data_IF_062453501181
#
_entry.id   IF_062453501181
#
_cell.length_a   1.000
_cell.length_b   1.000
_cell.length_c   1.000
_cell.angle_alpha   90.00
_cell.angle_beta   90.00
_cell.angle_gamma   90.00
#
_symmetry.space_group_name_H-M   'P 1'
#
loop_
_entity.id
_entity.type
_entity.pdbx_description
1 polymer ?
#
# COMPACT_ATOMS: atom_id res chain seq x y z
N UNK A 1 -32.23 -39.66 -9.78
CA UNK A 1 -31.24 -38.70 -9.72
C UNK A 1 -29.89 -39.13 -10.13
N UNK A 2 -28.94 -38.76 -10.42
CA UNK A 2 -27.85 -38.94 -10.05
C UNK A 2 -27.26 -37.89 -8.54
N UNK A 3 -26.50 -38.84 -8.31
CA UNK A 3 -26.30 -38.01 -6.71
C UNK A 3 -25.66 -36.65 -7.03
N UNK A 4 -25.19 -36.12 -8.64
CA UNK A 4 -24.46 -35.17 -8.32
C UNK A 4 -25.62 -34.38 -9.29
N UNK A 5 -26.00 -34.85 -9.55
CA UNK A 5 -27.94 -33.82 -9.95
C UNK A 5 -28.95 -33.28 -8.09
N UNK A 6 -28.66 -33.87 -7.68
CA UNK A 6 -29.16 -33.96 -6.08
C UNK A 6 -28.27 -33.16 -5.55
N UNK A 7 -26.57 -32.97 -5.91
CA UNK A 7 -26.29 -32.21 -5.04
C UNK A 7 -26.10 -30.92 -5.90
N UNK A 8 -26.61 -30.83 -7.04
CA UNK A 8 -26.37 -30.01 -7.95
C UNK A 8 -27.94 -28.56 -7.59
N UNK A 9 -29.10 -29.56 -7.38
CA UNK A 9 -30.72 -28.70 -6.83
C UNK A 9 -30.56 -28.26 -5.53
N UNK A 10 -30.16 -29.10 -4.87
CA UNK A 10 -30.60 -29.02 -3.22
C UNK A 10 -28.97 -28.61 -2.66
N UNK A 11 -27.63 -28.27 -3.24
CA UNK A 11 -26.36 -27.81 -2.24
C UNK A 11 -26.07 -26.50 -2.89
N UNK A 12 -25.92 -26.78 -4.16
CA UNK A 12 -25.04 -25.39 -5.61
C UNK A 12 -26.01 -24.14 -4.43
N UNK A 13 -25.14 -23.25 -4.37
CA UNK A 13 -25.64 -21.75 -3.95
C UNK A 13 -25.43 -20.37 -5.27
N UNK A 14 -24.46 -21.21 -6.14
CA UNK A 14 -24.40 -20.30 -7.06
C UNK A 14 -24.43 -21.29 -8.11
N UNK A 15 -24.89 -20.61 -9.54
CA UNK A 15 -25.35 -21.38 -10.91
C UNK A 15 -23.90 -22.18 -11.24
N UNK A 16 -23.77 -23.47 -11.98
CA UNK A 16 -23.16 -24.58 -12.33
C UNK A 16 -23.36 -24.59 -13.83
N UNK A 17 -22.70 -23.09 -14.35
CA UNK A 17 -22.43 -22.87 -16.22
C UNK A 17 -21.76 -24.79 -16.40
N UNK A 18 -21.92 -25.36 -17.15
CA UNK A 18 -21.98 -26.90 -17.59
C UNK A 18 -22.78 -28.39 -17.25
N UNK A 19 -23.44 -28.50 -16.24
CA UNK A 19 -24.42 -28.80 -15.57
C UNK A 19 -23.87 -30.17 -14.74
N UNK A 20 -24.07 -31.52 -15.03
CA UNK A 20 -23.62 -33.09 -14.63
C UNK A 20 -22.56 -33.15 -15.72
N UNK A 21 -22.59 -33.79 -16.73
CA UNK A 21 -22.11 -33.89 -17.61
C UNK A 21 -20.58 -33.52 -18.16
N UNK A 22 -20.71 -32.16 -17.72
CA UNK A 22 -19.21 -31.62 -18.12
C UNK A 22 -18.47 -32.28 -16.90
N UNK A 23 -16.89 -32.49 -17.29
CA UNK A 23 -15.60 -32.34 -16.08
C UNK A 23 -15.64 -31.11 -15.52
N UNK A 24 -16.25 -29.69 -15.52
CA UNK A 24 -15.91 -28.46 -14.84
C UNK A 24 -17.35 -28.18 -14.22
N UNK A 25 -18.11 -28.62 -14.53
CA UNK A 25 -19.30 -28.83 -14.22
C UNK A 25 -19.44 -29.55 -12.94
N UNK A 26 -19.07 -30.66 -12.79
CA UNK A 26 -18.70 -31.73 -11.59
C UNK A 26 -17.52 -31.12 -10.69
N UNK A 27 -16.67 -30.60 -10.95
CA UNK A 27 -15.78 -29.78 -10.45
C UNK A 27 -16.32 -28.99 -9.85
N UNK A 28 -17.31 -27.82 -10.33
CA UNK A 28 -17.86 -26.81 -9.72
C UNK A 28 -18.97 -27.44 -8.24
N UNK A 29 -19.69 -28.23 -8.90
CA UNK A 29 -20.85 -29.00 -7.86
C UNK A 29 -19.76 -29.36 -6.81
N UNK A 30 -18.76 -30.11 -6.93
CA UNK A 30 -18.22 -30.68 -5.79
C UNK A 30 -17.57 -29.89 -4.47
N UNK A 31 -17.02 -28.84 -5.43
CA UNK A 31 -16.70 -27.55 -4.50
C UNK A 31 -17.59 -27.29 -4.05
N UNK A 32 -18.80 -26.36 -4.25
CA UNK A 32 -19.76 -25.61 -3.40
C UNK A 32 -20.34 -26.94 -2.62
N UNK A 33 -20.43 -28.46 -2.66
CA UNK A 33 -20.83 -29.14 -1.67
C UNK A 33 -19.59 -29.55 -0.85
N UNK A 34 -18.23 -29.29 -1.26
CA UNK A 34 -17.80 -28.96 0.23
C UNK A 34 -17.40 -27.94 0.84
N UNK A 35 -17.92 -26.72 0.42
CA UNK A 35 -18.24 -25.64 1.13
C UNK A 35 -19.19 -25.76 2.12
N UNK A 36 -20.29 -26.45 1.83
CA UNK A 36 -21.68 -26.67 2.17
C UNK A 36 -21.56 -27.73 3.68
N UNK A 37 -20.54 -28.27 3.39
CA UNK A 37 -21.08 -28.93 4.10
C UNK A 37 -21.23 -30.20 3.95
N UNK A 38 -21.64 -30.57 3.09
CA UNK A 38 -22.72 -31.72 2.57
C UNK A 38 -22.03 -32.88 2.31
N UNK A 39 -22.58 -33.73 2.65
CA UNK A 39 -22.50 -35.33 2.79
C UNK A 39 -22.55 -35.96 1.30
N UNK A 40 -21.04 -36.48 0.71
CA UNK A 40 -21.21 -37.24 -0.44
C UNK A 40 -21.11 -38.90 -0.24
N UNK A 41 -21.93 -39.68 -0.26
CA UNK A 41 -21.97 -40.94 0.19
C UNK A 41 -21.35 -42.03 -1.15
N UNK A 42 -21.18 -41.42 -2.05
CA UNK A 42 -20.70 -42.41 -3.76
C UNK A 42 -18.94 -42.27 -2.96
N UNK A 43 -18.31 -43.25 -2.74
CA UNK A 43 -16.88 -43.26 -2.91
C UNK A 43 -15.82 -42.26 -3.67
N UNK A 44 -16.70 -42.68 -4.61
CA UNK A 44 -15.67 -42.13 -6.16
C UNK A 44 -15.91 -40.90 -6.02
N UNK A 45 -16.64 -40.01 -5.77
CA UNK A 45 -17.27 -38.34 -5.86
C UNK A 45 -16.56 -37.81 -4.35
N UNK A 46 -16.42 -38.92 -3.13
CA UNK A 46 -15.41 -37.96 -1.81
C UNK A 46 -14.32 -38.24 -2.44
N UNK A 47 -13.90 -39.00 -3.30
CA UNK A 47 -12.02 -39.07 -3.80
C UNK A 47 -11.99 -37.82 -4.88
N UNK A 48 -12.61 -37.60 -5.75
CA UNK A 48 -12.66 -36.51 -6.33
C UNK A 48 -12.90 -35.25 -5.84
N UNK A 49 -13.91 -34.78 -4.78
CA UNK A 49 -14.21 -33.79 -3.53
C UNK A 49 -12.75 -33.14 -3.01
N UNK A 50 -12.40 -34.87 -2.57
CA UNK A 50 -11.18 -34.11 -1.81
C UNK A 50 -9.70 -33.84 -2.53
N UNK A 51 -9.43 -34.17 -3.82
CA UNK A 51 -8.90 -33.65 -4.31
C UNK A 51 -9.04 -32.60 -5.21
N UNK A 52 -10.61 -32.09 -5.59
CA UNK A 52 -10.81 -30.60 -5.93
C UNK A 52 -10.28 -29.55 -4.65
N UNK A 53 -11.14 -30.25 -3.08
CA UNK A 53 -10.60 -29.31 -2.56
C UNK A 53 -8.89 -28.73 -1.65
N UNK A 54 -8.15 -29.99 -1.78
CA UNK A 54 -6.76 -29.52 -1.73
C UNK A 54 -6.47 -28.96 -2.76
N UNK A 55 -6.27 -28.87 -4.16
CA UNK A 55 -6.17 -28.04 -4.89
C UNK A 55 -6.26 -26.98 -5.30
N UNK A 56 -7.66 -26.52 -5.05
CA UNK A 56 -9.02 -25.13 -4.66
C UNK A 56 -8.14 -24.29 -4.19
N UNK A 57 -7.33 -24.61 -2.69
CA UNK A 57 -7.14 -23.34 -2.35
C UNK A 57 -5.70 -22.63 -3.46
N UNK A 58 -4.74 -23.22 -3.20
CA UNK A 58 -3.58 -22.99 -3.99
C UNK A 58 -4.15 -22.37 -5.32
N UNK A 59 -5.00 -23.02 -6.11
CA UNK A 59 -5.10 -22.12 -7.24
C UNK A 59 -5.91 -21.36 -7.14
N UNK A 60 -7.12 -20.79 -6.19
CA UNK A 60 -7.40 -19.50 -5.86
C UNK A 60 -6.83 -18.56 -5.20
N UNK A 61 -5.85 -18.80 -4.88
CA UNK A 61 -4.84 -18.20 -4.08
C UNK A 61 -3.58 -17.56 -5.03
N UNK A 62 -3.53 -17.97 -6.17
CA UNK A 62 -2.44 -18.16 -7.18
C UNK A 62 -3.25 -16.79 -8.28
N UNK A 63 -4.29 -17.41 -8.80
CA UNK A 63 -5.58 -16.39 -9.07
C UNK A 63 -5.74 -14.77 -8.39
N UNK A 64 -5.55 -14.87 -6.93
CA UNK A 64 -6.01 -14.20 -6.43
C UNK A 64 -4.54 -13.21 -6.36
N UNK A 65 -3.72 -13.31 -6.38
CA UNK A 65 -2.55 -12.71 -6.67
C UNK A 65 -2.28 -12.29 -7.81
N UNK A 66 -2.60 -13.01 -9.03
CA UNK A 66 -2.53 -12.83 -10.38
C UNK A 66 -3.57 -11.39 -10.41
N UNK A 67 -4.32 -11.38 -9.75
CA UNK A 67 -5.70 -10.18 -9.98
C UNK A 67 -5.44 -9.08 -9.05
N UNK A 68 -4.52 -9.33 -7.78
CA UNK A 68 -3.79 -8.14 -7.11
C UNK A 68 -2.75 -7.40 -8.52
N UNK A 69 -1.71 -8.15 -8.75
CA UNK A 69 -0.71 -7.72 -9.44
C UNK A 69 -1.41 -7.13 -10.77
N UNK A 70 -2.21 -7.27 -11.34
CA UNK A 70 -3.48 -6.99 -12.37
C UNK A 70 -3.99 -5.67 -12.02
N UNK A 71 -4.44 -5.12 -10.73
CA UNK A 71 -4.33 -3.83 -10.09
C UNK A 71 -6.07 -4.06 -10.57
N UNK A 72 -6.99 -5.52 -10.39
CA UNK A 72 -8.41 -5.41 -10.18
C UNK A 72 -8.99 -5.52 -9.00
N UNK A 73 -9.60 -4.71 -8.37
CA UNK A 73 -9.86 -4.34 -7.39
C UNK A 73 -11.25 -5.42 -6.88
N UNK A 74 -12.34 -5.31 -7.82
CA UNK A 74 -13.67 -6.36 -7.18
C UNK A 74 -13.10 -7.88 -7.51
N UNK A 75 -11.89 -8.33 -8.78
CA UNK A 75 -12.30 -9.62 -8.95
C UNK A 75 -11.36 -9.96 -7.69
N UNK A 76 -9.71 -9.24 -7.35
CA UNK A 76 -9.39 -9.47 -6.31
C UNK A 76 -9.95 -9.77 -5.12
N UNK A 77 -10.90 -8.75 -4.43
CA UNK A 77 -11.68 -8.91 -3.47
C UNK A 77 -12.39 -10.54 -3.36
N UNK A 78 -13.23 -10.70 -4.80
CA UNK A 78 -13.78 -11.92 -4.85
C UNK A 78 -13.08 -13.01 -4.67
N UNK A 79 -11.92 -13.30 -5.41
CA UNK A 79 -11.07 -14.23 -5.04
C UNK A 79 -10.36 -14.65 -4.02
N UNK A 80 -10.23 -13.49 -3.21
CA UNK A 80 -10.03 -13.48 -1.28
C UNK A 80 -10.55 -13.61 -0.81
N UNK A 81 -12.15 -13.99 -1.14
CA UNK A 81 -13.30 -14.00 -0.15
C UNK A 81 -13.33 -15.60 -0.44
N UNK A 82 -13.58 -15.72 -2.09
CA UNK A 82 -13.39 -17.19 -2.57
C UNK A 82 -12.72 -18.18 -1.49
N UNK A 83 -10.77 -17.89 -1.48
CA UNK A 83 -9.95 -18.33 -0.42
C UNK A 83 -10.37 -19.02 0.69
N UNK A 84 -10.67 -17.69 1.51
CA UNK A 84 -11.34 -17.75 2.82
C UNK A 84 -12.06 -19.10 2.88
N UNK A 85 -13.49 -18.31 2.20
CA UNK A 85 -14.72 -19.56 1.98
C UNK A 85 -14.19 -21.13 1.62
N UNK A 86 -13.15 -21.68 1.14
CA UNK A 86 -12.80 -22.87 1.08
C UNK A 86 -11.93 -23.63 1.92
N UNK A 87 -11.05 -22.13 2.72
CA UNK A 87 -10.61 -22.92 3.93
C UNK A 87 -11.40 -23.26 4.90
N UNK A 88 -12.32 -22.40 5.23
CA UNK A 88 -13.23 -22.17 6.46
C UNK A 88 -14.54 -22.77 5.80
N UNK A 89 -14.61 -24.04 4.95
CA UNK A 89 -15.90 -24.48 4.61
C UNK A 89 -17.15 -23.64 4.88
N UNK A 90 -17.46 -22.13 4.62
CA UNK A 90 -17.98 -21.29 5.48
C UNK A 90 -18.85 -20.54 4.13
N UNK A 91 -19.62 -19.98 3.55
CA UNK A 91 -19.84 -19.15 3.10
C UNK A 91 -19.92 -18.08 3.32
N UNK A 92 -19.45 -17.20 2.50
CA UNK A 92 -19.28 -15.51 2.83
C UNK A 92 -20.29 -14.59 3.46
N UNK A 93 -21.57 -15.19 3.26
CA UNK A 93 -23.15 -14.52 3.33
C UNK A 93 -23.44 -15.30 5.06
N UNK A 94 -22.87 -16.38 5.24
CA UNK A 94 -23.61 -17.10 7.07
C UNK A 94 -23.03 -16.08 7.63
N UNK A 95 -23.03 -16.03 9.24
CA UNK A 95 -22.56 -15.31 10.47
C UNK A 95 -21.18 -16.11 10.54
N UNK A 96 -20.64 -14.74 10.55
CA UNK A 96 -18.85 -15.23 10.97
C UNK A 96 -18.62 -15.58 12.00
N UNK A 97 -19.64 -15.62 13.13
CA UNK A 97 -19.83 -16.07 14.37
C UNK A 97 -19.12 -17.75 14.09
N UNK A 98 -19.31 -18.46 13.19
CA UNK A 98 -19.02 -20.04 12.86
C UNK A 98 -17.99 -20.63 12.94
N UNK A 99 -16.73 -19.52 12.81
CA UNK A 99 -15.27 -19.76 12.39
C UNK A 99 -15.12 -19.71 13.76
N UNK A 100 -15.68 -19.51 15.23
CA UNK A 100 -15.63 -19.77 16.26
C UNK A 100 -15.92 -21.71 16.69
N UNK A 101 -14.93 -21.88 16.93
CA UNK A 101 -15.02 -23.80 17.38
C UNK A 101 -16.04 -23.81 18.65
N UNK A 102 -16.00 -22.89 19.67
CA UNK A 102 -16.46 -22.61 21.02
C UNK A 102 -17.92 -22.77 21.12
N UNK A 103 -18.82 -22.16 19.82
CA UNK A 103 -19.88 -21.87 19.24
C UNK A 103 -20.68 -23.38 18.81
N UNK A 104 -21.96 -23.98 19.04
CA UNK A 104 -22.12 -24.82 19.14
C UNK A 104 -23.49 -24.20 17.77
N UNK A 105 -23.90 -25.43 16.57
CA UNK A 105 -24.64 -25.27 15.64
C UNK A 105 -26.17 -24.85 16.09
N UNK A 106 -26.46 -25.67 17.27
CA UNK A 106 -27.53 -25.08 17.51
C UNK A 106 -27.85 -23.86 18.10
N UNK A 107 -26.71 -22.40 18.87
CA UNK A 107 -26.82 -21.41 19.26
C UNK A 107 -26.65 -20.69 17.79
N UNK A 108 -25.58 -21.02 16.65
CA UNK A 108 -25.51 -20.69 15.93
C UNK A 108 -26.82 -20.29 14.95
N UNK A 109 -27.25 -21.19 15.04
CA UNK A 109 -28.87 -21.44 14.23
C UNK A 109 -30.29 -20.51 14.72
N UNK A 110 -29.97 -20.31 16.07
CA UNK A 110 -30.92 -18.88 17.05
C UNK A 110 -30.26 -17.80 16.51
N UNK A 111 -29.22 -17.72 16.45
CA UNK A 111 -28.65 -16.24 15.89
C UNK A 111 -29.11 -16.15 14.52
N UNK A 112 -28.75 -16.43 13.32
CA UNK A 112 -29.35 -16.03 12.26
C UNK A 112 -30.76 -16.57 11.91
N UNK A 113 -31.58 -17.01 12.43
CA UNK A 113 -33.00 -17.46 12.53
C UNK A 113 -33.85 -16.07 13.16
N UNK A 114 -32.70 -15.55 14.21
CA UNK A 114 -32.96 -14.00 14.56
C UNK A 114 -32.74 -12.56 13.93
N UNK A 115 -31.84 -13.08 12.95
CA UNK A 115 -31.11 -12.14 11.85
C UNK A 115 -30.35 -11.20 12.83
N UNK A 116 -29.20 -11.56 13.52
CA UNK A 116 -28.42 -10.55 14.28
C UNK A 116 -27.00 -10.61 13.71
N UNK A 117 -26.91 -9.37 13.52
CA UNK A 117 -25.60 -8.57 12.62
C UNK A 117 -24.20 -8.62 13.52
N UNK A 118 -23.49 -8.47 13.88
CA UNK A 118 -22.19 -8.69 14.26
C UNK A 118 -22.40 -7.22 14.64
N UNK A 119 -22.69 -6.27 14.29
CA UNK A 119 -22.85 -4.92 14.54
C UNK A 119 -23.87 -4.77 15.72
N UNK A 120 -24.75 -5.42 15.78
CA UNK A 120 -26.30 -5.41 16.70
C UNK A 120 -25.48 -5.93 17.88
N UNK A 121 -24.62 -7.36 17.85
CA UNK A 121 -24.17 -7.90 18.62
C UNK A 121 -22.80 -6.75 19.51
N UNK A 122 -22.20 -6.56 18.76
CA UNK A 122 -21.42 -5.79 19.18
C UNK A 122 -22.25 -4.38 20.12
N UNK A 123 -23.28 -4.06 19.96
CA UNK A 123 -23.94 -3.07 20.67
C UNK A 123 -24.61 -3.36 22.29
N UNK A 124 -25.20 -4.98 21.80
CA UNK A 124 -25.92 -5.44 23.08
C UNK A 124 -25.10 -5.64 23.87
N UNK A 125 -25.91 -6.04 25.78
CA UNK A 125 -25.28 -6.53 26.47
C UNK A 125 -25.17 -8.01 26.35
N UNK A 126 -24.21 -8.59 26.88
CA UNK A 126 -24.27 -10.22 26.96
C UNK A 126 -25.25 -10.70 28.27
N UNK A 127 -26.18 -10.10 28.87
CA UNK A 127 -27.62 -10.53 29.43
C UNK A 127 -28.37 -10.20 28.29
N UNK A 128 -28.86 -9.56 26.92
CA UNK A 128 -29.76 -9.30 26.36
C UNK A 128 -29.38 -10.46 25.00
N UNK A 129 -28.08 -10.26 24.97
CA UNK A 129 -27.77 -11.44 24.06
C UNK A 129 -28.15 -13.11 24.67
N UNK A 130 -27.76 -13.09 25.70
CA UNK A 130 -28.27 -14.51 26.47
C UNK A 130 -29.75 -14.74 25.96
N UNK A 131 -30.75 -13.43 26.43
CA UNK A 131 -31.74 -13.83 26.74
C UNK A 131 -32.59 -13.83 25.03
N UNK A 132 -32.19 -12.86 23.88
CA UNK A 132 -32.34 -13.27 22.46
C UNK A 132 -31.65 -15.17 21.80
N UNK A 133 -31.17 -15.85 22.55
CA UNK A 133 -30.87 -17.29 22.39
C UNK A 133 -31.34 -18.21 22.95
N UNK A 134 -32.25 -17.58 23.84
CA UNK A 134 -32.82 -18.01 25.26
C UNK A 134 -31.92 -19.15 25.71
N UNK A 135 -30.57 -18.78 26.07
CA UNK A 135 -29.29 -19.05 27.03
C UNK A 135 -28.65 -18.34 27.24
N UNK A 136 -28.91 -18.09 28.66
CA UNK A 136 -28.47 -16.93 29.15
C UNK A 136 -26.83 -17.47 29.45
N UNK A 137 -26.40 -17.70 30.20
CA UNK A 137 -24.94 -18.14 30.28
C UNK A 137 -24.81 -18.46 28.76
N UNK A 138 -24.81 -18.45 27.69
CA UNK A 138 -24.23 -18.71 26.23
C UNK A 138 -23.62 -16.95 26.09
N UNK A 139 -24.45 -16.40 27.10
CA UNK A 139 -24.27 -14.57 26.03
C UNK A 139 -23.31 -13.92 26.22
N UNK A 140 -22.05 -14.20 27.44
CA UNK A 140 -21.06 -14.03 28.08
C UNK A 140 -20.22 -14.66 26.54
N UNK A 141 -20.17 -15.89 26.22
CA UNK A 141 -19.59 -16.90 25.44
C UNK A 141 -19.53 -15.97 24.06
N UNK A 142 -20.98 -15.84 23.47
CA UNK A 142 -20.70 -15.06 22.25
C UNK A 142 -20.24 -13.67 22.17
N UNK A 143 -20.84 -12.80 23.16
CA UNK A 143 -20.07 -11.55 23.74
C UNK A 143 -18.21 -11.71 23.19
N UNK A 144 -18.11 -12.62 24.35
CA UNK A 144 -16.39 -12.80 23.98
C UNK A 144 -15.97 -12.79 22.37
N UNK A 145 -16.59 -13.93 21.70
CA UNK A 145 -16.63 -14.04 20.44
C UNK A 145 -16.96 -13.31 19.65
N UNK A 146 -17.80 -11.77 19.74
CA UNK A 146 -17.98 -11.25 18.94
C UNK A 146 -16.80 -10.09 19.00
N UNK A 147 -16.60 -9.39 20.85
CA UNK A 147 -15.74 -9.02 20.61
C UNK A 147 -14.00 -9.57 20.21
N UNK A 148 -13.77 -11.01 19.88
CA UNK A 148 -12.50 -11.22 19.30
C UNK A 148 -12.48 -11.29 17.58
N UNK A 149 -13.73 -10.96 16.61
CA UNK A 149 -13.53 -10.65 15.80
C UNK A 149 -12.43 -10.20 15.19
N UNK A 150 -11.63 -9.93 14.14
CA UNK A 150 -10.99 -8.95 14.17
C UNK A 150 -11.34 -8.29 13.60
N UNK A 151 -11.53 -6.79 13.97
CA UNK A 151 -11.92 -5.58 13.26
C UNK A 151 -11.12 -3.97 13.30
N UNK A 152 -10.79 -3.57 12.69
CA UNK A 152 -10.13 -2.23 12.52
C UNK A 152 -10.94 -1.51 12.16
N UNK A 153 -10.58 -0.15 13.11
CA UNK A 153 -11.12 1.29 12.57
C UNK A 153 -9.85 1.77 11.66
N UNK A 154 -10.26 2.51 10.69
CA UNK A 154 -9.22 3.17 9.25
C UNK A 154 -9.35 4.77 9.44
N UNK A 155 -8.79 5.38 9.52
CA UNK A 155 -8.54 6.90 9.24
C UNK A 155 -7.30 7.45 8.36
N UNK A 156 -8.11 8.19 7.33
CA UNK A 156 -7.20 8.06 6.25
C UNK A 156 -6.84 10.10 5.94
N UNK A 157 -5.95 10.06 6.16
CA UNK A 157 -5.15 11.57 5.84
C UNK A 157 -4.18 11.89 4.82
N UNK A 158 -4.88 13.21 3.95
CA UNK A 158 -4.13 13.09 2.32
C UNK A 158 -3.07 14.65 2.60
N UNK A 159 -2.23 14.43 2.05
CA UNK A 159 -1.11 15.56 1.74
C UNK A 159 -0.87 15.26 0.13
N UNK A 160 -0.84 16.29 -0.50
CA UNK A 160 -0.47 16.89 -2.22
C UNK A 160 0.73 17.21 -2.11
N UNK A 161 1.76 16.10 -2.71
CA UNK A 161 2.75 16.38 -2.78
C UNK A 161 3.14 17.41 -4.30
N UNK A 162 2.46 16.59 -5.25
CA UNK A 162 2.77 16.96 -6.44
C UNK A 162 0.97 17.48 -7.15
N UNK A 163 0.39 18.06 -8.39
CA UNK A 163 -0.29 18.07 -8.91
C UNK A 163 -1.08 16.55 -9.39
N UNK A 164 0.01 15.28 -9.65
CA UNK A 164 -0.25 14.16 -9.81
C UNK A 164 -0.12 13.19 -8.61
N UNK A 165 0.46 13.53 -7.12
CA UNK A 165 0.91 12.49 -6.04
C UNK A 165 0.50 13.19 -5.14
N UNK A 166 -0.28 11.83 -4.51
CA UNK A 166 -1.04 12.47 -3.36
C UNK A 166 -0.20 11.66 -2.13
N UNK A 167 0.22 11.46 -0.76
CA UNK A 167 0.24 11.23 0.26
C UNK A 167 -0.83 10.69 0.69
N UNK A 168 -0.80 9.12 1.33
CA UNK A 168 -1.95 9.18 2.23
C UNK A 168 -0.97 8.62 3.07
N UNK A 169 -1.50 8.51 4.54
CA UNK A 169 -1.29 8.65 5.82
C UNK A 169 -2.40 7.87 6.38
N UNK A 170 -2.34 6.70 6.46
CA UNK A 170 -3.90 5.65 6.70
C UNK A 170 -2.68 5.38 8.21
N UNK A 171 -3.84 5.63 9.47
CA UNK A 171 -3.77 5.34 10.67
C UNK A 171 -4.80 4.44 11.02
N UNK A 172 -4.32 3.60 11.35
CA UNK A 172 -4.88 1.67 11.64
C UNK A 172 -5.39 1.86 13.12
N UNK A 173 -6.45 1.48 13.76
CA UNK A 173 -6.60 1.28 15.16
C UNK A 173 -7.26 -0.42 15.43
N UNK A 174 -6.94 -1.06 16.36
CA UNK A 174 -6.90 -1.95 16.32
C UNK A 174 -8.62 -2.76 17.33
N UNK A 175 -9.35 -2.57 16.78
CA UNK A 175 -10.97 -2.64 17.83
C UNK A 175 -11.52 -4.16 17.95
N UNK A 176 -10.60 -4.71 18.38
CA UNK A 176 -10.45 -6.41 18.91
C UNK A 176 -9.85 -6.87 19.58
N UNK A 177 -10.49 -8.08 20.65
CA UNK A 177 -9.13 -8.71 21.74
C UNK A 177 -9.09 -9.89 21.36
N UNK A 178 -7.22 -10.02 21.39
CA UNK A 178 -6.81 -11.01 21.01
C UNK A 178 -7.08 -12.40 21.98
N UNK A 179 -6.97 -13.51 21.39
CA UNK A 179 -7.46 -14.49 21.89
C UNK A 179 -6.35 -15.85 21.10
N UNK A 180 -4.81 -16.65 21.24
CA UNK A 180 -4.39 -16.92 21.24
C UNK A 180 -4.77 -18.49 20.66
N UNK A 181 -5.99 -19.05 21.26
CA UNK A 181 -6.70 -19.81 20.59
C UNK A 181 -6.67 -19.77 19.09
N UNK A 182 -7.72 -18.55 18.69
CA UNK A 182 -8.54 -18.17 17.42
C UNK A 182 -7.45 -17.60 16.72
N UNK A 183 -6.77 -16.77 16.63
CA UNK A 183 -5.95 -15.93 16.31
C UNK A 183 -4.47 -16.26 15.74
N UNK A 184 -3.63 -17.17 16.80
CA UNK A 184 -2.83 -18.32 17.26
C UNK A 184 -1.67 -17.02 17.84
N UNK A 185 -0.61 -17.50 17.55
CA UNK A 185 0.83 -17.03 18.68
C UNK A 185 1.32 -15.39 18.25
N UNK A 186 1.67 -15.56 16.99
CA UNK A 186 2.18 -13.64 16.47
C UNK A 186 1.59 -12.59 15.52
N UNK A 187 0.65 -12.84 14.40
CA UNK A 187 -0.18 -12.02 13.92
C UNK A 187 -1.36 -12.66 12.90
N UNK A 188 -2.12 -11.28 13.21
CA UNK A 188 -3.11 -11.71 12.29
C UNK A 188 -2.67 -10.70 10.61
N UNK A 189 -2.82 -10.92 9.69
CA UNK A 189 -2.56 -10.69 8.34
C UNK A 189 -3.60 -9.55 7.66
N UNK A 190 -3.43 -8.65 7.43
CA UNK A 190 -4.59 -7.96 6.28
C UNK A 190 -4.17 -7.64 5.07
N UNK A 191 -4.94 -7.28 4.01
CA UNK A 191 -4.29 -6.74 3.10
C UNK A 191 -5.26 -5.04 3.08
N UNK A 192 -4.27 -4.34 2.35
CA UNK A 192 -4.41 -3.19 2.52
C UNK A 192 -4.64 -2.78 1.18
N UNK A 193 -6.12 -2.28 0.55
CA UNK A 193 -5.41 -1.30 -1.05
C UNK A 193 -5.82 0.03 -0.92
N UNK A 194 -5.60 0.92 -2.06
CA UNK A 194 -6.85 2.05 -1.93
C UNK A 194 -7.42 1.90 -3.85
N UNK A 195 -8.31 1.59 -3.96
CA UNK A 195 -9.07 1.40 -5.05
C UNK A 195 -9.86 2.32 -5.22
N UNK A 196 -9.82 2.90 -6.88
CA UNK A 196 -10.79 3.76 -7.56
C UNK A 196 -11.99 2.68 -7.86
N UNK A 197 -12.97 3.36 -7.16
CA UNK A 197 -14.34 2.78 -7.81
C UNK A 197 -14.85 3.16 -9.36
N UNK A 198 -14.27 4.09 -10.29
CA UNK A 198 -14.67 4.45 -11.58
C UNK A 198 -13.85 3.79 -12.40
N UNK A 199 -12.41 4.19 -11.98
CA UNK A 199 -11.75 3.10 -13.29
C UNK A 199 -11.37 1.16 -13.03
N UNK A 200 -12.21 0.83 -11.52
CA UNK A 200 -11.73 -0.04 -11.41
C UNK A 200 -10.49 -0.33 -10.74
N UNK A 201 -9.47 0.16 -10.40
CA UNK A 201 -8.11 0.22 -10.32
C UNK A 201 -7.82 0.29 -9.48
N UNK A 202 -6.56 -0.65 -8.78
CA UNK A 202 -5.83 -1.00 -7.65
C UNK A 202 -4.47 0.64 -7.67
N UNK A 203 -4.50 1.45 -6.78
CA UNK A 203 -3.00 2.19 -7.03
C UNK A 203 -2.17 1.76 -6.01
N UNK A 204 -2.16 1.25 -5.29
CA UNK A 204 -1.56 0.42 -4.04
C UNK A 204 -1.93 -0.57 -3.23
N UNK A 205 -1.23 -1.28 -3.33
CA UNK A 205 -1.68 -2.53 -1.76
C UNK A 205 -0.51 -3.35 -1.40
N UNK A 206 -0.70 -2.98 -0.06
CA UNK A 206 0.06 -3.65 0.80
C UNK A 206 -0.21 -5.12 1.52
N UNK A 207 0.66 -5.54 2.02
CA UNK A 207 0.49 -6.80 3.11
C UNK A 207 0.95 -6.28 4.42
N UNK A 208 -0.02 -6.34 5.20
CA UNK A 208 0.23 -5.89 6.48
C UNK A 208 -0.09 -6.67 7.48
N UNK A 209 0.98 -6.51 8.40
CA UNK A 209 0.64 -7.88 9.39
C UNK A 209 0.63 -7.26 10.76
N UNK A 210 -0.56 -7.55 11.49
CA UNK A 210 -1.01 -6.53 12.75
C UNK A 210 -0.37 -7.67 14.14
N UNK A 211 0.48 -7.15 14.86
CA UNK A 211 0.84 -8.41 15.88
C UNK A 211 0.54 -8.38 17.02
N UNK A 212 -0.07 -9.65 17.57
CA UNK A 212 -0.39 -9.34 18.72
C UNK A 212 -0.47 -8.34 20.40
N UNK A 213 0.96 -8.00 20.16
CA UNK A 213 1.38 -7.10 21.06
C UNK A 213 0.77 -5.95 21.28
N UNK A 214 0.39 -5.08 19.38
CA UNK A 214 0.10 -4.14 18.90
C UNK A 214 -1.49 -3.82 19.44
N UNK A 215 -1.88 -5.08 19.58
CA UNK A 215 -3.63 -5.72 19.59
C UNK A 215 -3.73 -5.36 21.17
N UNK A 216 -2.81 -6.09 21.90
CA UNK A 216 -3.28 -6.19 23.24
C UNK A 216 -2.92 -4.53 24.08
N UNK A 217 -2.52 -3.92 23.33
CA UNK A 217 -1.86 -2.57 23.60
C UNK A 217 -2.48 -1.24 22.83
N UNK A 218 -3.27 -1.60 22.22
CA UNK A 218 -4.29 -0.97 20.88
C UNK A 218 -3.25 0.45 20.66
N UNK A 219 -2.23 -0.26 20.45
CA UNK A 219 -1.38 0.26 19.58
C UNK A 219 -1.55 0.76 18.44
N UNK A 220 -1.97 2.04 17.97
CA UNK A 220 -1.99 2.99 16.90
C UNK A 220 -1.28 2.77 15.42
N UNK A 221 -1.12 2.08 14.60
CA UNK A 221 -0.13 1.97 13.55
C UNK A 221 -0.62 2.93 12.29
N UNK A 222 0.61 3.75 11.78
CA UNK A 222 0.42 4.62 10.67
C UNK A 222 1.37 3.99 9.46
N UNK A 223 0.42 3.98 8.50
CA UNK A 223 1.28 3.83 7.04
C UNK A 223 1.33 5.52 6.75
N UNK A 224 1.81 5.13 5.37
CA UNK A 224 2.37 6.24 4.43
C UNK A 224 2.97 5.58 3.37
N UNK A 225 2.18 6.09 2.22
CA UNK A 225 2.56 5.39 0.75
C UNK A 225 2.16 6.75 -0.16
N UNK A 226 2.27 6.77 -0.92
CA UNK A 226 1.63 7.87 -1.88
C UNK A 226 0.98 7.17 -3.49
N UNK A 227 -0.04 7.60 -3.82
CA UNK A 227 -1.26 7.32 -4.80
C UNK A 227 -1.18 8.29 -5.73
N UNK A 228 -1.27 7.89 -7.13
CA UNK A 228 -1.10 8.91 -8.21
C UNK A 228 -3.12 9.55 -8.29
N UNK A 229 -2.97 11.19 -8.42
CA UNK A 229 -4.21 10.92 -9.13
C UNK A 229 -4.25 11.93 -10.30
N UNK A 230 -5.74 11.99 -11.15
CA UNK A 230 -5.81 12.75 -12.57
C UNK A 230 -6.38 13.46 -12.41
N UNK A 231 -6.35 14.27 -13.77
CA UNK A 231 -7.10 15.11 -14.03
C UNK A 231 -8.44 14.71 -15.00
N UNK A 232 -9.41 15.04 -15.23
CA UNK A 232 -10.55 15.33 -13.88
C UNK A 232 -10.51 14.61 -12.62
N UNK A 233 -10.43 14.70 -11.77
CA UNK A 233 -10.05 14.41 -10.02
C UNK A 233 -11.74 13.41 -9.81
N UNK A 234 -11.16 12.75 -9.55
CA UNK A 234 -13.03 11.46 -8.92
C UNK A 234 -13.14 12.04 -7.95
N UNK A 235 -14.19 11.67 -7.18
CA UNK A 235 -14.88 11.72 -6.16
C UNK A 235 -14.41 11.97 -4.79
N UNK A 236 -13.93 10.32 -4.47
CA UNK A 236 -13.28 9.83 -3.75
C UNK A 236 -12.82 8.61 -4.16
N UNK A 237 -11.63 8.53 -3.35
CA UNK A 237 -10.73 7.14 -3.43
C UNK A 237 -11.32 6.20 -2.14
N UNK A 238 -11.23 4.74 -2.32
CA UNK A 238 -11.38 4.31 -1.11
C UNK A 238 -9.96 3.29 -0.39
N UNK A 239 -10.00 3.08 0.69
CA UNK A 239 -8.91 2.27 1.65
C UNK A 239 -9.63 1.36 1.80
N UNK A 240 -9.61 -0.09 1.25
CA UNK A 240 -9.86 -1.30 1.97
C UNK A 240 -8.97 -2.28 2.81
N UNK A 241 -9.06 -2.76 4.16
CA UNK A 241 -8.67 -3.39 4.45
C UNK A 241 -9.26 -4.41 5.31
N UNK A 242 -8.76 -6.02 4.55
CA UNK A 242 -9.14 -6.98 4.67
C UNK A 242 -8.23 -7.79 5.13
N UNK A 243 -9.12 -8.88 5.97
CA UNK A 243 -8.16 -9.71 6.94
C UNK A 243 -7.99 -10.88 5.52
N UNK A 244 -6.74 -11.48 5.80
CA UNK A 244 -6.61 -12.88 4.67
C UNK A 244 -6.78 -13.82 5.36
N UNK A 245 -7.34 -14.40 6.38
CA UNK A 245 -7.91 -15.13 7.00
C UNK A 245 -9.11 -15.17 7.28
N UNK A 246 -9.86 -14.13 8.07
CA UNK A 246 -10.79 -14.23 8.14
C UNK A 246 -12.37 -13.49 7.24
N UNK A 247 -13.22 -14.21 7.14
CA UNK A 247 -14.54 -13.89 6.45
C UNK A 247 -15.17 -13.17 7.52
N UNK A 248 -15.45 -12.53 6.80
CA UNK A 248 -16.78 -11.42 7.48
C UNK A 248 -16.06 -9.83 8.28
N UNK A 249 -14.36 -9.74 8.43
CA UNK A 249 -13.68 -8.92 8.49
C UNK A 249 -13.04 -8.53 7.36
N UNK A 250 -14.04 -7.06 6.98
CA UNK A 250 -13.37 -6.23 6.07
C UNK A 250 -13.93 -4.76 6.63
N UNK A 251 -12.89 -3.53 6.42
CA UNK A 251 -13.37 -2.69 6.54
C UNK A 251 -12.93 -1.52 5.25
N UNK A 252 -13.57 -0.52 5.27
CA UNK A 252 -13.29 0.70 4.44
C UNK A 252 -13.77 1.99 4.62
N UNK A 253 -12.51 2.88 4.47
CA UNK A 253 -12.03 4.28 4.62
C UNK A 253 -12.18 5.03 3.21
N UNK A 254 -13.31 5.77 3.02
CA UNK A 254 -13.59 6.87 1.91
C UNK A 254 -12.51 8.29 2.56
N UNK A 255 -11.54 8.46 0.61
CA UNK A 255 -10.70 9.12 0.47
C UNK A 255 -11.74 10.26 -0.01
N UNK A 256 -12.19 11.89 0.49
CA UNK A 256 -12.72 12.50 -0.59
C UNK A 256 -11.64 13.38 -0.53
N UNK A 257 -11.90 13.89 -2.05
CA UNK A 257 -11.15 15.17 -2.99
C UNK A 257 -11.61 16.29 -3.05
N UNK A 258 -12.89 16.15 -2.54
CA UNK A 258 -13.78 17.71 -2.49
C UNK A 258 -13.42 18.84 -1.84
N UNK A 259 -12.17 19.10 -1.00
CA UNK A 259 -11.80 20.26 -0.50
C UNK A 259 -10.33 20.03 -0.86
N UNK A 260 -9.91 19.44 -1.69
CA UNK A 260 -8.04 18.97 -2.13
C UNK A 260 -7.77 20.05 -2.98
N UNK A 261 -7.08 21.05 -2.16
CA UNK A 261 -6.29 22.46 -2.80
C UNK A 261 -4.85 21.82 -3.25
N UNK A 262 -4.51 21.35 -5.00
CA UNK A 262 -3.34 21.09 -5.30
C UNK A 262 -2.59 22.10 -5.67
N UNK A 263 -1.34 21.55 -5.14
CA UNK A 263 -0.38 22.44 -5.53
C UNK A 263 -0.43 23.37 -7.14
N UNK A 264 0.11 24.38 -6.91
CA UNK A 264 0.05 25.02 -8.42
C UNK A 264 1.05 24.34 -9.64
N UNK A 265 1.04 24.15 -10.85
CA UNK A 265 1.90 23.53 -11.79
C UNK A 265 3.13 24.10 -11.59
N UNK A 266 4.51 23.90 -11.14
CA UNK A 266 5.52 24.02 -11.41
C UNK A 266 5.83 24.75 -12.69
N UNK A 267 6.66 26.02 -12.76
CA UNK A 267 6.67 26.61 -14.52
C UNK A 267 7.84 25.28 -14.82
N UNK A 268 7.39 25.25 -16.12
CA UNK A 268 8.78 24.35 -16.95
C UNK A 268 10.17 24.61 -16.73
N UNK A 269 10.94 23.52 -16.24
CA UNK A 269 12.36 23.85 -16.31
C UNK A 269 13.37 24.63 -17.57
N UNK A 270 13.71 25.64 -17.15
CA UNK A 270 15.14 26.50 -17.50
C UNK A 270 15.28 25.28 -19.10
N UNK A 271 14.85 25.37 -20.00
CA UNK A 271 15.36 25.18 -21.43
C UNK A 271 16.91 25.33 -21.09
N UNK A 272 17.78 23.83 -21.53
CA UNK A 272 19.16 24.26 -22.19
C UNK A 272 19.18 24.51 -23.55
N UNK A 273 19.86 25.53 -23.45
CA UNK A 273 20.18 26.14 -24.97
C UNK A 273 21.34 25.35 -25.17
N UNK A 274 21.23 24.73 -26.75
CA UNK A 274 22.09 24.69 -27.62
C UNK A 274 23.64 25.68 -27.75
N UNK A 275 24.29 25.57 -26.58
CA UNK A 275 25.35 26.80 -26.65
C UNK A 275 26.34 26.35 -27.66
N UNK A 276 27.46 26.90 -28.15
CA UNK A 276 28.87 26.24 -28.50
C UNK A 276 29.33 25.82 -27.07
N UNK A 277 29.84 24.81 -26.47
CA UNK A 277 30.84 24.42 -25.52
C UNK A 277 31.84 25.52 -25.02
N UNK A 278 31.92 26.63 -23.74
CA UNK A 278 32.64 27.46 -23.83
C UNK A 278 34.28 26.72 -23.40
N UNK A 279 34.96 27.55 -23.77
CA UNK A 279 36.83 26.99 -24.04
C UNK A 279 36.92 27.25 -22.55
N UNK A 280 37.75 26.62 -21.26
CA UNK A 280 38.05 26.89 -20.18
C UNK A 280 39.32 28.57 -20.17
N UNK A 281 39.27 28.91 -21.53
CA UNK A 281 39.99 30.33 -21.57
C UNK A 281 39.54 31.66 -21.74
N UNK A 282 37.90 31.00 -21.43
CA UNK A 282 36.91 32.20 -20.97
C UNK A 282 36.97 32.63 -19.68
N UNK A 283 37.73 31.60 -18.85
CA UNK A 283 38.07 32.63 -17.55
C UNK A 283 38.77 33.84 -17.65
N UNK A 284 39.87 33.63 -18.75
CA UNK A 284 40.50 35.07 -18.76
C UNK A 284 41.68 35.33 -17.69
N UNK A 285 42.26 34.17 -16.95
CA UNK A 285 43.38 33.79 -15.93
C UNK A 285 44.30 32.58 -16.37
N UNK A 286 45.26 32.53 -16.67
CA UNK A 286 46.05 31.02 -16.66
C UNK A 286 46.55 30.31 -15.85
N UNK A 287 46.32 31.30 -14.69
CA UNK A 287 46.76 29.99 -13.03
C UNK A 287 44.92 29.63 -12.76
N UNK A 288 43.67 30.00 -13.16
CA UNK A 288 43.01 29.45 -12.86
C UNK A 288 42.58 28.22 -14.00
N UNK A 289 42.94 29.00 -15.20
CA UNK A 289 43.25 27.69 -16.60
C UNK A 289 43.24 26.31 -16.34
N UNK A 290 44.81 26.22 -15.43
CA UNK A 290 45.65 25.43 -15.34
C UNK A 290 44.90 24.70 -13.87
N UNK A 291 43.91 24.48 -13.38
CA UNK A 291 43.02 24.30 -12.05
C UNK A 291 42.36 23.13 -13.13
N UNK A 292 42.31 23.32 -13.89
CA UNK A 292 40.96 22.38 -15.13
C UNK A 292 41.53 21.37 -16.16
N UNK A 293 41.17 20.28 -15.73
CA UNK A 293 41.73 18.89 -16.52
C UNK A 293 41.15 19.10 -18.06
N UNK A 294 40.01 19.13 -18.03
CA UNK A 294 39.15 19.50 -19.54
C UNK A 294 39.26 20.63 -20.69
N UNK A 295 39.36 20.96 -21.65
CA UNK A 295 39.00 21.79 -21.72
C UNK A 295 37.84 22.80 -22.36
N UNK A 296 36.77 22.36 -22.34
CA UNK A 296 35.55 22.98 -22.50
C UNK A 296 34.39 22.64 -21.16
N UNK A 297 33.78 23.84 -20.59
CA UNK A 297 32.77 23.70 -19.43
C UNK A 297 31.65 22.63 -19.97
N UNK A 298 30.92 21.99 -19.66
CA UNK A 298 29.26 21.22 -20.21
C UNK A 298 28.65 22.24 -20.46
N UNK A 299 27.59 21.95 -21.11
CA UNK A 299 26.23 22.74 -21.49
C UNK A 299 25.61 23.51 -20.10
N UNK A 300 25.50 23.18 -19.55
CA UNK A 300 25.11 23.69 -18.07
C UNK A 300 25.85 24.85 -17.23
N UNK A 301 27.13 24.26 -17.05
CA UNK A 301 28.20 25.68 -17.12
C UNK A 301 28.47 26.64 -17.74
N UNK A 302 28.09 26.24 -19.23
CA UNK A 302 28.63 27.18 -20.77
C UNK A 302 26.96 28.09 -20.30
N UNK A 303 25.83 27.95 -20.03
CA UNK A 303 25.02 28.18 -20.22
C UNK A 303 24.58 29.66 -19.13
N UNK A 304 25.20 29.33 -17.47
CA UNK A 304 25.41 29.92 -16.60
C UNK A 304 26.45 30.51 -16.14
N UNK A 305 27.45 30.47 -17.23
CA UNK A 305 28.75 31.02 -17.35
C UNK A 305 28.82 32.40 -16.67
N UNK A 306 28.20 33.61 -17.59
CA UNK A 306 28.06 34.58 -17.55
C UNK A 306 27.69 35.31 -16.56
N UNK A 307 26.40 34.31 -15.89
CA UNK A 307 25.65 35.08 -15.03
C UNK A 307 26.56 35.03 -13.42
N UNK A 308 27.20 33.79 -13.46
CA UNK A 308 28.30 33.60 -11.93
C UNK A 308 29.51 33.97 -12.26
N UNK A 309 29.86 34.44 -13.34
CA UNK A 309 31.65 34.88 -13.25
C UNK A 309 31.48 36.46 -13.85
N UNK A 310 30.55 37.22 -14.20
CA UNK A 310 29.88 38.32 -14.71
C UNK A 310 29.29 38.98 -14.76
N UNK A 311 28.06 38.57 -13.70
CA UNK A 311 26.97 39.20 -12.45
C UNK A 311 27.42 39.16 -11.61
N UNK A 312 27.12 39.94 -10.47
CA UNK A 312 26.62 39.75 -8.87
C UNK A 312 25.61 39.66 -8.61
N UNK A 313 24.38 38.60 -9.30
CA UNK A 313 23.21 38.14 -9.32
C UNK A 313 23.31 37.11 -8.25
N UNK A 314 22.14 37.13 -7.68
CA UNK A 314 22.16 35.80 -6.73
C UNK A 314 21.72 34.66 -7.94
N UNK A 315 22.12 32.99 -7.78
CA UNK A 315 21.77 32.34 -8.72
C UNK A 315 21.21 31.25 -8.38
N UNK A 316 19.90 30.85 -8.63
CA UNK A 316 19.52 28.99 -8.45
C UNK A 316 20.06 28.44 -9.09
N UNK A 317 21.19 27.14 -9.06
CA UNK A 317 21.42 26.24 -9.82
C UNK A 317 20.33 24.91 -9.33
N UNK A 318 19.26 24.66 -10.14
CA UNK A 318 18.85 23.16 -10.04
C UNK A 318 19.24 22.41 -11.12
N UNK A 319 20.18 21.18 -11.06
CA UNK A 319 20.78 20.49 -11.48
C UNK A 319 20.99 19.23 -11.21
N UNK A 320 20.72 17.95 -11.91
CA UNK A 320 20.98 16.47 -11.48
C UNK A 320 22.50 16.39 -10.74
N UNK A 321 22.48 15.35 -9.82
CA UNK A 321 24.02 14.95 -9.49
C UNK A 321 24.70 14.42 -10.28
N UNK A 322 26.17 14.92 -10.59
CA UNK A 322 26.70 14.49 -11.61
C UNK A 322 26.63 15.94 -12.51
N UNK A 323 25.74 16.70 -13.02
CA UNK A 323 26.01 17.45 -13.80
C UNK A 323 26.83 19.20 -13.44
N UNK A 324 28.01 18.76 -12.62
CA UNK A 324 28.85 20.10 -12.41
C UNK A 324 28.79 21.14 -11.36
N UNK A 325 27.84 21.14 -10.65
CA UNK A 325 27.40 22.16 -9.83
C UNK A 325 28.11 22.74 -8.91
N UNK A 326 29.16 21.66 -8.56
CA UNK A 326 30.43 22.50 -7.64
C UNK A 326 31.70 23.35 -8.22
N UNK A 327 31.46 23.05 -10.14
CA UNK A 327 32.17 24.17 -10.57
C UNK A 327 31.49 25.07 -11.24
N UNK A 328 30.26 24.96 -11.00
CA UNK A 328 29.34 26.37 -11.02
C UNK A 328 29.48 27.27 -9.35
N UNK A 329 29.90 26.34 -7.78
CA UNK A 329 30.08 27.11 -7.46
C UNK A 329 31.63 27.86 -7.19
N UNK A 330 32.76 27.45 -8.03
CA UNK A 330 33.63 27.70 -8.00
C UNK A 330 33.86 28.81 -8.89
N UNK A 331 33.64 29.13 -9.78
CA UNK A 331 33.16 29.83 -10.73
C UNK A 331 32.65 31.57 -9.74
N UNK A 332 31.91 31.62 -9.03
CA UNK A 332 31.60 32.48 -8.07
C UNK A 332 32.66 32.77 -7.58
N UNK A 333 33.44 31.77 -6.90
CA UNK A 333 34.56 32.29 -5.88
C UNK A 333 35.43 32.85 -6.16
N UNK A 334 35.54 32.15 -7.77
CA UNK A 334 37.00 33.14 -8.41
C UNK A 334 36.66 34.40 -8.82
N UNK A 335 35.21 34.66 -8.88
CA UNK A 335 34.86 36.22 -9.35
C UNK A 335 35.07 36.90 -8.19
N UNK A 336 34.31 36.30 -6.62
CA UNK A 336 34.73 36.98 -5.67
C UNK A 336 36.59 36.96 -5.24
N UNK A 337 36.99 36.65 -5.56
CA UNK A 337 38.45 36.77 -5.65
C UNK A 337 39.41 37.73 -6.27
N UNK A 338 38.10 37.60 -7.56
CA UNK A 338 39.33 38.59 -8.42
C UNK A 338 38.51 40.22 -8.02
N UNK A 339 37.31 40.42 -7.93
CA UNK A 339 36.39 41.75 -8.13
C UNK A 339 36.55 41.93 -6.39
N UNK A 340 36.63 41.35 -5.17
CA UNK A 340 36.63 41.53 -4.00
C UNK A 340 37.89 41.03 -3.45
N UNK A 341 39.02 41.24 -3.72
CA UNK A 341 39.89 40.27 -2.90
C UNK A 341 40.27 39.91 -1.35
N UNK A 342 39.74 41.20 -0.55
CA UNK A 342 39.45 41.38 0.82
C UNK A 342 38.24 40.87 1.92
N UNK A 343 37.40 39.95 0.42
CA UNK A 343 36.40 39.22 1.06
C UNK A 343 36.30 37.94 1.21
N UNK A 344 35.80 37.34 2.13
CA UNK A 344 35.10 36.02 1.91
C UNK A 344 34.36 35.19 1.70
N UNK A 345 34.57 33.99 1.06
CA UNK A 345 33.48 32.85 0.53
C UNK A 345 33.30 31.64 1.41
N UNK A 346 31.91 32.15 1.39
CA UNK A 346 31.39 30.93 2.83
C UNK A 346 30.75 29.52 1.69
N UNK A 347 31.11 28.37 1.55
CA UNK A 347 30.64 26.89 1.12
C UNK A 347 29.70 26.06 1.93
N UNK A 348 28.87 26.32 1.92
CA UNK A 348 27.96 25.29 2.86
C UNK A 348 27.47 23.78 1.85
N UNK A 349 27.38 22.63 2.65
CA UNK A 349 26.78 21.24 2.48
C UNK A 349 26.27 20.81 3.56
N UNK A 350 25.39 20.09 3.26
CA UNK A 350 24.71 19.38 4.22
C UNK A 350 25.44 18.23 5.12
N UNK A 351 26.33 17.62 4.37
CA UNK A 351 27.24 16.01 4.76
C UNK A 351 28.37 16.99 4.94
N UNK A 352 28.62 16.27 6.31
CA UNK A 352 30.21 16.45 6.77
C UNK A 352 31.29 15.83 5.69
N UNK A 353 30.73 14.41 5.27
CA UNK A 353 31.58 13.84 4.17
C UNK A 353 32.12 14.89 2.77
N UNK A 354 30.34 15.26 2.43
CA UNK A 354 31.18 16.18 1.61
C UNK A 354 31.93 17.72 1.66
N UNK A 355 31.88 18.04 2.48
CA UNK A 355 32.59 18.93 2.88
C UNK A 355 34.10 19.00 3.26
N UNK A 356 34.50 17.71 3.79
CA UNK A 356 35.44 17.19 3.65
C UNK A 356 36.51 17.21 2.45
N UNK A 357 35.46 16.01 1.75
CA UNK A 357 35.64 16.07 0.27
C UNK A 357 36.30 17.16 -0.58
N UNK A 358 35.73 18.16 -0.73
CA UNK A 358 35.81 19.64 -0.77
C UNK A 358 37.12 20.34 -0.28
N UNK A 359 37.01 20.04 1.04
CA UNK A 359 38.09 20.82 1.20
C UNK A 359 39.59 19.98 1.14
N UNK A 360 39.46 18.65 1.46
CA UNK A 360 40.74 18.26 0.77
C UNK A 360 41.42 18.63 -0.99
N UNK A 361 40.08 18.39 -1.32
CA UNK A 361 40.77 19.09 -2.98
C UNK A 361 40.80 21.02 -3.25
N UNK A 362 39.85 21.58 -2.52
CA UNK A 362 40.26 23.08 -2.34
C UNK A 362 41.61 23.31 -1.77
N UNK A 363 42.25 22.94 -0.76
CA UNK A 363 43.27 22.94 -0.20
C UNK A 363 44.37 22.61 -1.10
N UNK A 364 44.29 21.40 -2.32
CA UNK A 364 45.20 21.72 -3.50
C UNK A 364 45.20 22.49 -4.12
N UNK A 365 43.42 22.48 -4.81
CA UNK A 365 44.01 23.65 -6.12
C UNK A 365 43.66 25.14 -5.69
N UNK A 366 43.18 25.56 -4.65
CA UNK A 366 43.37 26.75 -4.31
C UNK A 366 44.10 27.42 -3.41
N UNK A 367 44.24 26.61 -2.07
CA UNK A 367 44.88 27.32 -1.35
C UNK A 367 46.41 27.04 -2.09
N UNK A 368 47.10 25.97 -1.96
CA UNK A 368 48.48 25.83 -2.74
C UNK A 368 48.99 26.23 -4.34
N UNK A 369 47.79 26.37 -4.93
CA UNK A 369 47.83 26.91 -6.18
C UNK A 369 47.93 28.61 -6.28
N UNK A 370 46.82 28.81 -5.73
CA UNK A 370 46.36 30.59 -6.19
C UNK A 370 47.18 31.24 -4.52
N UNK A 371 47.36 30.47 -3.94
CA UNK A 371 47.71 31.08 -2.20
C UNK A 371 46.52 31.73 -1.66
N UNK A 372 45.17 31.78 -1.98
CA UNK A 372 44.15 32.08 -1.47
C UNK A 372 43.31 31.05 -0.35
N UNK A 373 43.66 31.81 0.86
CA UNK A 373 43.51 31.03 2.35
C UNK A 373 41.87 30.92 2.88
#
# INVERSE_FOLDING_TARGET
>A
MTELEELMSETCVMQVPGGVENTYGKVNILMQAFVSRQSVDSFSLVSDQAYVAQNAGRIMRALFEICLKKSWPIMAGRLLNLCKTIDKRLWGFENPLRQFPTLSQEILKKIEDKKLTIDKLKEMDHKEIGHMVHHVRMGSTIKKCVNQLPALDLEASIQPITRTVLRVRLTITPEFKWDDKVHGTSSEPFWIWVEDPDNNHIYHSEYFLLNKKQVQTVEVQNLVFTIPIFEPLPTQYYVRAISDRWLGSQFMCPISFQHLILPERHPPHTELLDLQPLPISALNDPMLETLYKFTHFNPIQTQIFHCLYHTDKNVLLGAPTGSGKTIAAEMAIFRVFREYPNHKAVYIAPLKALVRERMEDWKVRIEKKLGKK
#
